data_IF_801822370766
#
_entry.id   IF_801822370766
#
_cell.length_a   1.000
_cell.length_b   1.000
_cell.length_c   1.000
_cell.angle_alpha   90.00
_cell.angle_beta   90.00
_cell.angle_gamma   90.00
#
_symmetry.space_group_name_H-M   'P 1'
#
loop_
_entity.id
_entity.type
_entity.pdbx_description
1 polymer ?
#
# COMPACT_ATOMS: atom_id res chain seq x y z
N UNK A 1 10.67 117.27 85.65
CA UNK A 1 8.95 117.13 86.69
C UNK A 1 9.51 115.34 86.40
N UNK A 2 9.96 114.42 87.78
CA UNK A 2 9.80 112.86 87.78
C UNK A 2 8.09 112.37 87.58
N UNK A 3 8.17 111.35 87.77
CA UNK A 3 8.55 109.81 87.35
C UNK A 3 6.99 108.88 87.05
N UNK A 4 7.46 107.54 86.59
CA UNK A 4 6.12 106.34 86.76
C UNK A 4 5.42 105.90 85.29
N UNK A 5 5.51 104.97 85.35
CA UNK A 5 5.74 103.34 86.20
C UNK A 5 5.64 102.55 85.13
N UNK A 6 6.52 101.30 85.59
CA UNK A 6 6.45 99.98 85.17
C UNK A 6 4.92 99.15 85.46
N UNK A 7 4.01 98.06 84.85
CA UNK A 7 3.95 96.84 85.25
C UNK A 7 3.77 95.60 84.36
N UNK A 8 4.47 94.58 84.85
CA UNK A 8 3.99 93.53 84.79
C UNK A 8 4.34 92.32 83.01
N UNK A 9 4.24 91.47 83.25
CA UNK A 9 4.99 90.38 82.07
C UNK A 9 3.95 89.20 82.08
N UNK A 10 3.79 88.66 80.58
CA UNK A 10 3.18 87.49 80.37
C UNK A 10 2.71 87.25 78.87
N UNK A 11 2.52 86.07 77.43
CA UNK A 11 3.35 84.51 78.09
C UNK A 11 4.11 84.41 76.63
N UNK A 12 4.83 83.27 76.91
CA UNK A 12 5.59 82.79 75.52
C UNK A 12 4.36 82.27 74.66
N UNK A 13 4.67 82.49 72.91
CA UNK A 13 4.18 81.18 72.33
C UNK A 13 5.19 80.00 71.72
N UNK A 14 4.54 79.27 71.45
CA UNK A 14 4.75 77.94 71.21
C UNK A 14 6.16 78.14 70.01
N UNK A 15 7.07 76.99 69.78
CA UNK A 15 8.00 76.64 68.72
C UNK A 15 7.08 76.36 66.91
N UNK A 16 7.60 76.76 66.31
CA UNK A 16 7.26 76.70 64.89
C UNK A 16 7.54 75.48 64.77
N UNK A 17 6.96 74.15 64.34
CA UNK A 17 7.02 72.83 63.62
C UNK A 17 7.99 73.38 62.33
N UNK A 18 9.16 72.66 61.87
CA UNK A 18 9.48 72.67 60.59
C UNK A 18 8.85 71.77 59.87
N UNK A 19 8.66 71.59 58.13
CA UNK A 19 8.28 70.61 57.62
C UNK A 19 8.60 69.21 57.51
N UNK A 20 7.57 68.54 57.39
CA UNK A 20 7.49 66.97 56.93
C UNK A 20 8.16 67.01 55.85
N UNK A 21 8.61 65.57 55.85
CA UNK A 21 9.06 65.43 54.64
C UNK A 21 8.39 64.41 53.80
N UNK A 22 8.55 64.54 52.33
CA UNK A 22 7.78 64.64 50.69
C UNK A 22 7.92 63.00 51.12
N UNK A 23 6.70 62.33 50.97
CA UNK A 23 6.40 60.67 50.56
C UNK A 23 7.30 59.49 49.45
N UNK A 24 8.26 59.10 50.16
CA UNK A 24 8.69 58.36 49.65
C UNK A 24 8.27 57.61 47.58
N UNK A 25 8.59 57.33 46.94
CA UNK A 25 7.88 57.09 45.66
C UNK A 25 7.49 55.53 46.05
N UNK A 26 6.68 55.49 45.62
CA UNK A 26 6.08 53.91 46.39
C UNK A 26 6.34 52.81 45.28
N UNK A 27 6.92 51.84 45.70
CA UNK A 27 7.58 50.57 45.12
C UNK A 27 6.68 50.16 43.71
N UNK A 28 6.91 50.29 42.43
CA UNK A 28 6.33 49.47 41.73
C UNK A 28 5.78 48.22 42.12
N UNK A 29 4.95 47.50 41.68
CA UNK A 29 4.94 45.94 41.81
C UNK A 29 5.91 45.25 41.33
N UNK A 30 7.09 44.71 41.68
CA UNK A 30 7.64 43.55 41.41
C UNK A 30 6.88 42.64 40.57
N UNK A 31 7.58 42.27 39.28
CA UNK A 31 6.61 41.36 38.60
C UNK A 31 6.63 40.05 39.43
N UNK A 32 5.52 38.95 40.04
CA UNK A 32 5.79 37.95 40.54
C UNK A 32 6.48 36.70 39.49
N UNK A 33 7.58 36.45 39.98
CA UNK A 33 8.62 35.49 39.08
C UNK A 33 7.91 34.34 38.66
N UNK A 34 6.97 34.32 39.73
CA UNK A 34 6.20 32.73 39.40
C UNK A 34 5.61 33.27 38.43
N UNK A 35 4.78 33.89 38.18
CA UNK A 35 3.35 34.33 36.93
C UNK A 35 4.19 34.39 35.86
N UNK A 36 5.63 34.88 35.91
CA UNK A 36 6.20 34.86 33.90
C UNK A 36 6.61 33.41 33.52
N UNK A 37 7.01 32.29 34.77
CA UNK A 37 7.03 30.80 34.55
C UNK A 37 5.73 30.50 34.27
N UNK A 38 4.99 30.62 34.73
CA UNK A 38 3.37 30.04 34.52
C UNK A 38 3.08 30.24 33.02
N UNK A 39 3.27 31.75 32.67
CA UNK A 39 3.25 32.19 30.99
C UNK A 39 4.04 31.23 30.25
N UNK A 40 4.85 31.17 30.79
CA UNK A 40 5.90 30.34 29.94
C UNK A 40 5.17 29.23 29.36
N UNK A 41 5.09 28.30 30.57
CA UNK A 41 4.53 26.76 30.51
C UNK A 41 2.92 26.97 29.88
N UNK A 42 2.54 27.59 30.10
CA UNK A 42 0.76 27.69 29.55
C UNK A 42 1.36 28.20 27.25
N UNK A 43 2.32 29.01 27.84
CA UNK A 43 2.82 29.27 26.21
C UNK A 43 3.35 27.75 25.20
N UNK A 44 4.05 27.36 25.93
CA UNK A 44 4.88 26.12 25.20
C UNK A 44 3.51 24.95 25.42
N UNK A 45 2.67 24.81 26.48
CA UNK A 45 1.76 23.44 26.30
C UNK A 45 0.72 23.86 25.09
N UNK A 46 0.34 25.57 25.07
CA UNK A 46 -0.24 25.31 24.00
C UNK A 46 0.16 24.94 22.30
N UNK A 47 1.71 25.00 22.18
CA UNK A 47 2.47 25.04 21.21
C UNK A 47 2.55 23.39 20.76
N UNK A 48 2.50 23.11 21.96
CA UNK A 48 2.39 20.93 21.80
C UNK A 48 1.03 20.98 21.58
N UNK A 49 -0.22 21.66 22.55
CA UNK A 49 -1.83 21.10 21.88
C UNK A 49 -1.67 21.48 20.37
N UNK A 50 -1.60 22.71 19.98
CA UNK A 50 -1.25 22.89 18.20
C UNK A 50 -0.93 21.71 17.40
N UNK A 51 0.51 21.68 17.69
CA UNK A 51 1.30 20.34 16.91
C UNK A 51 0.43 19.04 17.00
N UNK A 52 0.07 18.82 18.39
CA UNK A 52 -1.04 17.44 18.62
C UNK A 52 -1.66 17.61 17.85
N UNK A 53 -2.86 18.78 17.74
CA UNK A 53 -4.03 18.74 16.67
C UNK A 53 -3.66 18.74 15.09
N UNK A 54 -2.65 19.41 15.22
CA UNK A 54 -1.77 19.46 13.53
C UNK A 54 -1.68 17.70 12.72
N UNK A 55 -1.15 16.79 13.97
CA UNK A 55 -0.99 15.54 13.42
C UNK A 55 -1.73 15.04 13.40
N UNK A 56 -2.72 14.98 14.43
CA UNK A 56 -4.65 14.17 14.58
C UNK A 56 -4.81 14.63 13.19
N UNK A 57 -5.06 15.59 12.46
CA UNK A 57 -5.38 15.97 11.55
C UNK A 57 -4.75 15.11 10.45
N UNK A 58 -3.30 15.32 9.70
CA UNK A 58 -2.73 14.69 9.40
C UNK A 58 -3.00 12.95 8.87
N UNK A 59 -3.42 12.41 10.48
CA UNK A 59 -3.28 10.80 10.39
C UNK A 59 -4.78 10.45 9.75
N UNK A 60 -5.93 11.30 10.44
CA UNK A 60 -7.25 11.38 9.52
C UNK A 60 -7.34 11.46 7.84
N UNK A 61 -6.59 12.05 7.59
CA UNK A 61 -6.14 12.28 5.95
C UNK A 61 -5.48 11.47 5.73
N UNK A 62 -4.68 10.74 6.09
CA UNK A 62 -3.95 9.42 5.90
C UNK A 62 -4.78 8.45 6.01
N UNK A 63 -5.25 7.97 6.80
CA UNK A 63 -6.60 6.49 7.16
C UNK A 63 -7.46 6.44 5.92
N UNK A 64 -8.28 8.16 6.10
CA UNK A 64 -9.03 8.05 4.85
C UNK A 64 -8.59 7.76 3.08
N UNK A 65 -6.79 7.71 3.35
CA UNK A 65 -6.37 7.23 1.81
C UNK A 65 -6.19 5.88 1.98
N UNK A 66 -5.87 5.40 3.18
CA UNK A 66 -5.79 3.77 3.39
C UNK A 66 -6.79 3.22 2.82
N UNK A 67 -7.57 3.97 3.46
CA UNK A 67 -9.09 3.15 3.46
C UNK A 67 -9.66 2.90 2.18
N UNK A 68 -9.32 4.22 1.03
CA UNK A 68 -9.51 4.04 -0.04
C UNK A 68 -8.80 2.57 -0.84
N UNK A 69 -7.39 2.95 -0.52
CA UNK A 69 -6.47 1.62 -0.71
C UNK A 69 -7.29 0.20 -0.42
N UNK A 70 -7.77 0.05 0.36
CA UNK A 70 -8.29 -1.18 0.91
C UNK A 70 -9.39 -1.58 0.04
N UNK A 71 -10.17 -0.39 -0.10
CA UNK A 71 -11.48 -0.94 -0.97
C UNK A 71 -11.06 -1.22 -2.17
N UNK A 72 -10.06 -0.56 -2.60
CA UNK A 72 -8.99 -0.52 -4.14
C UNK A 72 -8.84 -2.02 -4.24
N UNK A 73 -7.84 -2.34 -3.37
CA UNK A 73 -7.20 -3.76 -3.15
C UNK A 73 -8.20 -4.61 -2.98
N UNK A 74 -9.34 -4.89 -2.23
CA UNK A 74 -10.49 -5.59 -2.38
C UNK A 74 -10.60 -5.87 -3.48
N UNK A 75 -11.61 -4.74 -4.10
CA UNK A 75 -12.00 -5.03 -5.92
C UNK A 75 -10.65 -5.67 -6.08
N UNK A 76 -9.94 -5.44 -6.31
CA UNK A 76 -8.47 -6.41 -6.89
C UNK A 76 -8.93 -8.11 -6.70
N UNK A 77 -9.49 -8.53 -5.41
CA UNK A 77 -9.09 -9.66 -4.99
C UNK A 77 -10.46 -10.13 -5.72
N UNK A 78 -11.06 -9.55 -5.82
CA UNK A 78 -12.81 -10.13 -6.12
C UNK A 78 -12.30 -10.83 -7.82
N UNK A 79 -11.98 -9.52 -8.68
CA UNK A 79 -11.31 -9.35 -10.22
C UNK A 79 -10.35 -10.65 -10.22
N UNK A 80 -9.21 -10.84 -9.44
CA UNK A 80 -8.31 -12.10 -9.89
C UNK A 80 -9.05 -13.35 -8.85
N UNK A 81 -10.46 -13.10 -8.40
CA UNK A 81 -10.86 -14.53 -7.99
C UNK A 81 -11.83 -14.81 -8.72
N UNK A 82 -12.32 -13.83 -9.75
CA UNK A 82 -13.19 -14.19 -10.81
C UNK A 82 -12.17 -14.64 -12.20
N UNK A 83 -11.28 -14.47 -12.18
CA UNK A 83 -9.97 -14.15 -13.22
C UNK A 83 -9.87 -15.75 -12.74
N UNK A 84 -9.18 -16.34 -11.87
CA UNK A 84 -8.98 -17.77 -11.32
C UNK A 84 -10.18 -18.64 -11.67
N UNK A 85 -11.70 -18.54 -11.62
CA UNK A 85 -12.81 -19.09 -11.92
C UNK A 85 -12.57 -19.61 -13.31
N UNK A 86 -13.03 -18.49 -13.86
CA UNK A 86 -13.09 -18.42 -15.57
C UNK A 86 -11.42 -19.35 -15.43
N UNK A 87 -10.12 -19.50 -15.72
CA UNK A 87 -9.23 -20.03 -16.00
C UNK A 87 -9.38 -21.88 -15.42
N UNK A 88 -10.53 -22.29 -14.07
CA UNK A 88 -10.61 -23.11 -13.37
C UNK A 88 -11.64 -23.78 -14.94
N UNK A 89 -12.50 -23.27 -15.16
CA UNK A 89 -13.57 -23.57 -16.29
C UNK A 89 -12.72 -23.89 -17.22
N UNK A 90 -12.15 -23.01 -17.86
CA UNK A 90 -11.56 -22.89 -19.39
C UNK A 90 -10.41 -24.45 -18.77
N UNK A 91 -9.97 -24.34 -17.69
CA UNK A 91 -8.78 -26.15 -17.45
C UNK A 91 -9.54 -26.69 -17.51
N UNK A 92 -11.04 -27.22 -16.93
CA UNK A 92 -11.93 -28.08 -17.08
C UNK A 92 -12.48 -28.60 -18.66
N UNK A 93 -12.79 -27.26 -19.11
CA UNK A 93 -13.23 -27.57 -20.46
C UNK A 93 -12.11 -28.34 -21.21
N UNK A 94 -10.86 -27.55 -21.25
CA UNK A 94 -9.94 -28.50 -22.13
C UNK A 94 -9.35 -29.94 -21.48
N UNK A 95 -9.78 -30.60 -20.25
CA UNK A 95 -9.61 -31.68 -19.85
C UNK A 95 -10.81 -32.67 -20.40
N UNK A 96 -11.63 -32.33 -20.65
CA UNK A 96 -12.97 -32.74 -21.80
C UNK A 96 -12.40 -33.11 -22.85
N UNK A 97 -11.95 -32.41 -23.64
CA UNK A 97 -11.52 -32.32 -24.81
C UNK A 97 -10.62 -33.24 -25.27
N UNK A 98 -9.87 -33.10 -24.19
CA UNK A 98 -8.43 -34.11 -24.19
C UNK A 98 -9.17 -35.88 -24.04
N UNK A 99 -9.95 -35.85 -22.71
CA UNK A 99 -10.71 -36.99 -22.51
C UNK A 99 -11.48 -37.83 -24.45
N UNK A 100 -11.98 -37.06 -24.68
CA UNK A 100 -13.04 -37.07 -25.52
C UNK A 100 -12.36 -37.42 -27.51
N UNK A 101 -10.98 -36.80 -27.20
CA UNK A 101 -10.15 -36.99 -28.19
C UNK A 101 -9.52 -38.43 -28.07
N UNK A 102 -8.99 -39.03 -26.66
CA UNK A 102 -7.92 -39.92 -26.45
C UNK A 102 -9.04 -41.07 -26.64
N UNK A 103 -10.37 -41.01 -26.33
CA UNK A 103 -11.60 -41.49 -26.78
C UNK A 103 -11.71 -42.48 -27.74
N UNK A 104 -11.51 -41.10 -28.79
CA UNK A 104 -11.41 -40.79 -30.35
C UNK A 104 -10.24 -41.55 -30.74
N UNK A 105 -9.20 -41.51 -30.33
CA UNK A 105 -8.05 -41.94 -30.20
C UNK A 105 -8.39 -43.71 -30.69
N UNK A 106 -8.38 -44.02 -29.33
CA UNK A 106 -8.49 -45.61 -28.92
C UNK A 106 -9.61 -46.16 -29.84
N UNK A 107 -10.67 -45.89 -30.39
CA UNK A 107 -11.86 -46.42 -31.16
C UNK A 107 -10.97 -46.22 -32.01
N UNK A 108 -10.30 -45.18 -33.02
CA UNK A 108 -9.73 -45.12 -34.39
C UNK A 108 -9.34 -46.68 -34.87
N UNK A 109 -8.16 -46.69 -33.30
CA UNK A 109 -6.97 -47.72 -32.77
C UNK A 109 -7.55 -49.05 -33.13
N UNK A 110 -8.63 -49.48 -32.64
CA UNK A 110 -9.81 -50.44 -32.53
C UNK A 110 -10.09 -50.70 -34.05
N UNK A 111 -10.60 -49.96 -34.88
CA UNK A 111 -11.49 -49.80 -35.63
C UNK A 111 -9.96 -50.40 -36.92
N UNK A 112 -9.12 -49.44 -37.31
CA UNK A 112 -8.10 -49.95 -37.66
C UNK A 112 -7.37 -51.42 -37.59
N UNK A 113 -7.48 -51.82 -35.93
CA UNK A 113 -6.82 -53.31 -35.87
C UNK A 113 -7.61 -54.07 -36.74
N UNK A 114 -9.05 -54.13 -36.27
CA UNK A 114 -9.79 -54.93 -36.95
C UNK A 114 -9.88 -55.03 -38.77
N UNK A 115 -9.60 -53.86 -39.30
CA UNK A 115 -9.39 -53.71 -40.91
C UNK A 115 -8.24 -54.40 -41.05
N UNK A 116 -7.35 -54.09 -40.06
CA UNK A 116 -6.38 -55.13 -40.44
C UNK A 116 -6.11 -56.44 -40.09
N UNK A 117 -6.47 -56.69 -39.44
CA UNK A 117 -6.90 -58.46 -39.21
C UNK A 117 -8.17 -58.74 -40.07
N UNK A 118 -8.91 -57.87 -40.62
CA UNK A 118 -9.82 -58.64 -41.64
C UNK A 118 -9.25 -58.90 -43.07
N UNK A 119 -8.17 -57.35 -43.46
CA UNK A 119 -7.54 -58.15 -44.45
C UNK A 119 -6.56 -59.02 -44.66
N UNK A 120 -5.66 -59.48 -43.20
CA UNK A 120 -4.60 -60.28 -43.23
C UNK A 120 -5.67 -61.89 -43.35
N UNK A 121 -7.21 -62.20 -42.91
CA UNK A 121 -7.52 -63.53 -42.88
C UNK A 121 -8.80 -63.51 -43.90
N UNK A 122 -8.18 -62.53 -44.64
CA UNK A 122 -9.32 -63.05 -45.88
C UNK A 122 -8.13 -64.18 -47.01
N UNK A 123 -8.97 -65.44 -47.37
CA UNK A 123 -8.31 -66.41 -47.73
C UNK A 123 -7.43 -66.32 -49.05
N UNK A 124 -7.84 -65.68 -49.95
CA UNK A 124 -7.17 -65.75 -51.16
C UNK A 124 -6.45 -64.22 -51.04
N UNK A 125 -4.98 -64.73 -51.47
CA UNK A 125 -3.95 -63.51 -51.73
C UNK A 125 -3.88 -62.60 -52.56
N UNK A 126 -3.93 -61.28 -52.03
CA UNK A 126 -4.40 -60.14 -53.46
C UNK A 126 -3.15 -60.39 -54.62
N UNK A 127 -2.44 -61.24 -54.39
CA UNK A 127 -1.28 -61.56 -55.33
C UNK A 127 -2.31 -62.85 -56.22
N UNK A 128 -2.61 -63.62 -55.39
CA UNK A 128 -3.52 -64.87 -55.96
C UNK A 128 -5.19 -64.24 -57.20
N UNK A 129 -5.45 -63.05 -56.14
CA UNK A 129 -6.99 -62.69 -56.90
C UNK A 129 -6.34 -62.03 -58.30
N UNK A 130 -5.30 -61.26 -58.15
CA UNK A 130 -4.54 -60.63 -59.39
C UNK A 130 -4.51 -61.33 -60.45
N UNK A 131 -3.40 -63.10 -59.90
CA UNK A 131 -3.44 -63.90 -60.82
C UNK A 131 -4.86 -64.77 -61.54
N UNK A 132 -6.00 -64.85 -61.05
CA UNK A 132 -7.22 -65.60 -61.37
C UNK A 132 -8.17 -64.46 -61.36
N UNK A 133 -7.99 -63.33 -61.70
CA UNK A 133 -9.00 -62.26 -61.97
C UNK A 133 -9.19 -61.96 -63.30
N UNK A 134 -10.58 -62.60 -64.31
CA UNK A 134 -10.71 -62.42 -65.29
C UNK A 134 -10.99 -61.03 -65.96
N UNK A 135 -10.74 -59.79 -64.65
CA UNK A 135 -10.65 -58.28 -65.19
C UNK A 135 -9.73 -57.88 -63.92
N UNK A 136 -8.53 -57.43 -64.66
CA UNK A 136 -7.13 -57.03 -63.85
C UNK A 136 -8.11 -55.70 -63.70
N UNK A 137 -8.83 -54.92 -64.46
CA UNK A 137 -9.18 -53.16 -63.55
C UNK A 137 -10.24 -53.26 -62.35
N UNK A 138 -11.10 -54.22 -61.99
CA UNK A 138 -12.01 -54.72 -60.83
C UNK A 138 -10.93 -55.08 -59.62
N UNK A 139 -9.94 -55.54 -60.08
CA UNK A 139 -8.86 -56.29 -58.77
C UNK A 139 -8.02 -54.93 -58.34
N UNK A 140 -7.36 -54.11 -59.38
CA UNK A 140 -7.04 -52.86 -59.45
C UNK A 140 -7.59 -51.81 -58.52
N UNK A 141 -8.83 -51.76 -58.74
CA UNK A 141 -9.57 -50.60 -58.02
C UNK A 141 -9.81 -51.19 -56.82
N UNK A 142 -10.33 -52.17 -56.47
CA UNK A 142 -10.99 -52.40 -55.11
C UNK A 142 -9.09 -52.98 -54.79
N UNK A 143 -8.26 -52.88 -54.80
CA UNK A 143 -6.75 -52.85 -54.09
C UNK A 143 -6.64 -51.19 -53.98
N UNK A 144 -7.08 -50.41 -55.07
CA UNK A 144 -6.50 -48.91 -54.99
C UNK A 144 -7.27 -48.27 -53.60
N UNK A 145 -8.85 -49.08 -53.38
CA UNK A 145 -9.41 -48.12 -52.57
C UNK A 145 -9.24 -48.67 -51.14
N UNK A 146 -8.72 -49.66 -51.07
CA UNK A 146 -7.87 -50.46 -49.59
C UNK A 146 -6.91 -49.56 -49.42
N UNK A 147 -5.58 -49.00 -50.19
CA UNK A 147 -4.46 -48.62 -50.12
C UNK A 147 -5.13 -46.84 -49.29
N UNK A 148 -6.15 -46.57 -50.51
CA UNK A 148 -6.54 -44.71 -50.00
C UNK A 148 -7.67 -45.26 -48.87
N UNK A 149 -7.82 -46.17 -48.30
CA UNK A 149 -8.40 -45.66 -47.11
C UNK A 149 -7.65 -46.04 -46.04
N UNK A 150 -6.32 -47.10 -45.79
CA UNK A 150 -5.11 -47.29 -44.90
C UNK A 150 -4.61 -45.57 -45.27
N UNK A 151 -4.02 -45.10 -46.44
CA UNK A 151 -3.52 -43.52 -46.48
C UNK A 151 -4.45 -42.74 -45.37
N UNK A 152 -6.09 -42.65 -45.79
CA UNK A 152 -6.58 -41.75 -44.99
C UNK A 152 -6.88 -41.82 -43.30
N UNK A 153 -7.01 -43.33 -43.05
CA UNK A 153 -6.72 -43.92 -41.72
C UNK A 153 -5.44 -43.04 -41.05
N UNK A 154 -4.42 -43.41 -41.57
CA UNK A 154 -2.99 -43.19 -41.50
C UNK A 154 -3.20 -41.33 -41.04
N UNK A 155 -3.75 -40.53 -41.89
CA UNK A 155 -3.63 -38.96 -41.64
C UNK A 155 -4.28 -38.55 -40.68
N UNK A 156 -5.67 -39.62 -40.85
CA UNK A 156 -6.82 -39.17 -39.35
C UNK A 156 -5.81 -39.28 -38.01
N UNK A 157 -4.98 -40.66 -38.15
CA UNK A 157 -4.50 -40.61 -36.79
C UNK A 157 -3.25 -39.82 -36.12
N UNK A 158 -2.63 -39.35 -37.39
CA UNK A 158 -1.30 -38.69 -37.28
C UNK A 158 -2.30 -36.76 -37.07
N UNK A 159 -3.47 -36.38 -37.44
CA UNK A 159 -3.84 -35.27 -37.23
C UNK A 159 -4.82 -35.41 -35.65
N UNK A 160 -5.05 -37.03 -35.02
CA UNK A 160 -5.79 -36.95 -33.76
C UNK A 160 -4.90 -36.92 -32.83
N UNK A 161 -3.41 -37.45 -32.91
CA UNK A 161 -1.78 -37.54 -32.18
C UNK A 161 -1.70 -36.00 -32.23
N UNK A 162 -2.05 -35.08 -33.22
CA UNK A 162 -1.40 -33.56 -33.11
C UNK A 162 -2.43 -32.90 -32.31
N UNK A 163 -3.44 -33.07 -32.82
CA UNK A 163 -5.03 -32.50 -31.83
C UNK A 163 -4.64 -32.81 -30.26
N UNK A 164 -4.58 -34.25 -29.86
CA UNK A 164 -3.86 -34.04 -28.39
C UNK A 164 -2.91 -33.46 -28.03
N UNK A 165 -1.61 -33.28 -28.76
CA UNK A 165 -0.56 -32.77 -28.28
C UNK A 165 -0.92 -31.38 -28.24
N UNK A 166 -1.42 -30.81 -29.17
CA UNK A 166 -2.09 -29.39 -28.88
C UNK A 166 -2.95 -28.89 -27.57
N UNK A 167 -3.62 -30.01 -27.26
CA UNK A 167 -4.83 -29.70 -26.31
C UNK A 167 -3.83 -30.09 -25.13
N UNK A 168 -2.80 -30.96 -24.89
CA UNK A 168 -2.28 -31.25 -23.68
C UNK A 168 -1.37 -29.89 -23.09
N UNK A 169 -0.54 -29.11 -24.35
CA UNK A 169 0.21 -27.84 -24.24
C UNK A 169 -0.73 -26.84 -23.96
N UNK A 170 -2.13 -26.58 -24.15
CA UNK A 170 -2.51 -25.99 -24.14
C UNK A 170 -3.37 -26.10 -22.72
N UNK A 171 -3.57 -27.12 -22.50
CA UNK A 171 -3.77 -27.50 -20.75
C UNK A 171 -2.98 -27.14 -19.86
N UNK A 172 -1.40 -27.21 -20.18
CA UNK A 172 -0.18 -27.29 -19.50
C UNK A 172 0.00 -25.51 -19.12
N UNK A 173 -0.11 -25.12 -20.51
CA UNK A 173 -0.02 -23.47 -20.46
C UNK A 173 -1.29 -22.73 -19.46
N UNK A 174 -2.63 -23.68 -19.99
CA UNK A 174 -3.90 -22.55 -18.76
C UNK A 174 -3.34 -23.04 -17.03
N UNK A 175 -2.73 -24.22 -17.52
CA UNK A 175 -2.61 -24.45 -15.24
C UNK A 175 -1.74 -23.74 -14.85
N UNK A 176 -0.21 -23.41 -15.78
CA UNK A 176 0.87 -22.46 -15.16
C UNK A 176 -0.37 -20.90 -15.07
N UNK A 177 -0.68 -20.56 -16.05
CA UNK A 177 -1.68 -19.37 -16.20
C UNK A 177 -1.98 -19.01 -14.54
N UNK A 178 -3.23 -20.05 -14.60
CA UNK A 178 -3.79 -20.43 -13.36
C UNK A 178 -2.90 -20.35 -11.80
N UNK A 179 -2.08 -21.32 -11.58
CA UNK A 179 -0.99 -21.32 -10.60
C UNK A 179 -0.33 -19.13 -10.59
N UNK A 180 -0.10 -19.20 -11.83
CA UNK A 180 0.42 -17.44 -11.45
C UNK A 180 -1.06 -17.08 -10.55
N UNK A 181 -2.06 -16.86 -11.31
CA UNK A 181 -2.90 -15.96 -10.64
C UNK A 181 -3.50 -16.44 -9.54
N UNK A 182 -3.29 -17.61 -9.10
CA UNK A 182 -3.38 -17.77 -7.61
C UNK A 182 -2.36 -17.74 -6.79
N UNK A 183 -0.90 -17.63 -7.16
CA UNK A 183 0.00 -16.70 -6.36
C UNK A 183 -0.04 -15.10 -6.42
N UNK A 184 -0.95 -14.50 -7.35
CA UNK A 184 -0.83 -12.60 -7.40
C UNK A 184 -2.40 -12.80 -6.27
N UNK A 185 -3.24 -13.54 -6.62
CA UNK A 185 -4.29 -13.47 -5.15
C UNK A 185 -3.32 -13.38 -3.58
N UNK A 186 -3.01 -14.44 -3.62
CA UNK A 186 -2.39 -14.78 -2.38
C UNK A 186 -1.53 -13.36 -1.74
N UNK A 187 -0.73 -12.79 -2.68
CA UNK A 187 -0.69 -11.42 -2.51
C UNK A 187 -0.96 -10.55 -2.50
N UNK A 188 -1.61 -10.33 -2.85
CA UNK A 188 -3.34 -9.58 -2.40
C UNK A 188 -3.91 -9.39 -1.50
N UNK A 189 -3.99 -10.58 -0.67
CA UNK A 189 -4.63 -11.05 0.51
C UNK A 189 -3.67 -10.72 1.53
N UNK A 190 -2.26 -11.47 1.54
CA UNK A 190 -1.29 -10.88 2.29
C UNK A 190 -1.31 -9.27 2.35
N UNK A 191 -1.59 -8.59 1.31
CA UNK A 191 -1.32 -7.05 1.11
C UNK A 191 -2.68 -6.61 2.14
N UNK A 192 -3.14 -6.97 1.95
CA UNK A 192 -4.67 -6.51 2.74
C UNK A 192 -4.83 -6.48 4.28
N UNK A 193 -4.23 -7.80 4.80
CA UNK A 193 -4.09 -8.23 6.08
C UNK A 193 -2.91 -7.17 6.55
N UNK A 194 -1.83 -6.73 5.99
CA UNK A 194 -1.28 -6.03 6.36
C UNK A 194 -1.53 -4.56 6.71
N UNK A 195 -2.52 -4.29 5.44
CA UNK A 195 -2.82 -3.14 5.58
C UNK A 195 -3.91 -2.71 6.54
N UNK A 196 -4.94 -3.97 6.70
CA UNK A 196 -5.61 -4.01 7.98
C UNK A 196 -5.23 -3.93 9.44
N UNK A 197 -3.80 -4.51 9.55
CA UNK A 197 -2.85 -4.26 10.59
C UNK A 197 -2.45 -2.71 10.66
N UNK A 198 -1.96 -2.11 9.79
CA UNK A 198 -1.47 -0.48 9.68
C UNK A 198 -2.50 0.02 9.91
N UNK A 199 -4.10 0.00 9.83
CA UNK A 199 -5.07 0.54 10.15
C UNK A 199 -5.53 0.45 11.53
N UNK A 200 -5.55 -0.51 12.15
CA UNK A 200 -5.36 -0.49 13.33
C UNK A 200 -4.95 -0.37 14.70
N UNK A 201 -3.28 -0.09 14.17
CA UNK A 201 -2.58 0.54 14.70
C UNK A 201 -2.20 2.39 14.44
N UNK A 202 -2.87 2.45 13.32
CA UNK A 202 -2.81 3.76 13.19
C UNK A 202 -4.63 4.36 14.26
N UNK A 203 -5.36 3.54 13.78
CA UNK A 203 -6.32 4.12 15.24
C UNK A 203 -6.16 4.16 16.83
N UNK A 204 -5.43 3.27 16.96
CA UNK A 204 -4.70 3.26 18.26
C UNK A 204 -3.88 4.33 18.63
N UNK A 205 -3.15 4.99 17.51
CA UNK A 205 -2.43 5.77 17.74
C UNK A 205 -3.58 7.15 18.30
N UNK A 206 -4.06 7.48 17.17
CA UNK A 206 -5.32 8.34 17.17
C UNK A 206 -5.83 8.67 18.23
N UNK A 207 -6.42 7.56 18.86
CA UNK A 207 -7.38 7.44 19.96
C UNK A 207 -6.11 7.87 21.53
N UNK A 208 -5.08 7.46 21.12
CA UNK A 208 -4.15 7.89 22.55
C UNK A 208 -3.78 9.69 21.72
N UNK A 209 -3.30 10.29 20.58
CA UNK A 209 -3.42 11.23 20.77
C UNK A 209 -4.53 12.09 21.18
N UNK A 210 -6.15 11.68 21.21
CA UNK A 210 -7.05 12.26 21.65
C UNK A 210 -6.99 12.53 23.02
N UNK A 211 -6.78 11.32 23.66
CA UNK A 211 -6.29 11.46 24.93
C UNK A 211 -5.54 11.99 25.62
N UNK A 212 -4.54 11.91 24.86
CA UNK A 212 -2.99 13.01 25.42
C UNK A 212 -3.83 14.78 25.49
N UNK A 213 -4.65 15.10 24.13
CA UNK A 213 -5.10 16.18 24.28
C UNK A 213 -6.11 16.81 25.16
N UNK A 214 -6.78 15.82 25.21
CA UNK A 214 -7.74 16.16 26.53
C UNK A 214 -7.02 16.22 27.83
N UNK A 215 -5.91 15.34 28.21
CA UNK A 215 -4.94 15.66 29.12
C UNK A 215 -4.81 16.73 29.30
N UNK A 216 -3.81 17.32 28.19
CA UNK A 216 -3.24 18.97 27.67
C UNK A 216 -4.47 20.10 28.14
N UNK A 217 -5.76 19.63 27.49
CA UNK A 217 -6.53 21.20 28.06
C UNK A 217 -7.14 20.99 29.44
N UNK A 218 -7.28 19.86 30.30
CA UNK A 218 -7.84 19.54 31.80
C UNK A 218 -6.81 20.03 32.54
N UNK A 219 -5.07 19.46 32.06
CA UNK A 219 -4.29 20.26 33.22
C UNK A 219 -4.05 21.96 32.70
N UNK A 220 -4.19 22.80 31.73
CA UNK A 220 -4.44 24.32 31.67
C UNK A 220 -4.86 24.54 32.94
N UNK A 221 -6.46 24.60 33.25
CA UNK A 221 -6.63 25.24 34.52
C UNK A 221 -5.88 25.12 35.75
N UNK A 222 -5.26 23.77 35.88
CA UNK A 222 -4.82 23.29 37.07
C UNK A 222 -3.41 23.59 37.01
N UNK A 223 -2.59 23.83 36.44
CA UNK A 223 -1.52 24.60 36.28
C UNK A 223 -1.26 25.16 36.89
N UNK A 224 -2.50 26.84 37.48
CA UNK A 224 -2.39 27.53 38.08
C UNK A 224 -2.61 27.67 40.31
N UNK A 225 -3.15 26.18 39.83
CA UNK A 225 -3.34 25.81 41.70
C UNK A 225 -2.32 25.14 42.30
N UNK A 226 -1.20 24.43 41.16
CA UNK A 226 -0.13 23.49 41.67
C UNK A 226 0.52 23.82 41.75
N UNK A 227 2.08 23.48 42.50
CA UNK A 227 3.57 24.25 42.49
C UNK A 227 4.02 24.30 41.77
N UNK A 228 4.95 25.60 40.73
CA UNK A 228 5.63 25.53 40.00
C UNK A 228 6.79 24.13 39.30
N UNK A 229 6.72 23.44 40.33
CA UNK A 229 7.93 22.30 40.26
C UNK A 229 7.28 21.06 39.78
N UNK A 230 5.84 20.71 40.52
CA UNK A 230 4.98 19.97 40.06
C UNK A 230 4.28 20.40 38.33
N UNK A 231 4.17 21.50 38.51
CA UNK A 231 3.42 22.07 37.37
C UNK A 231 4.45 21.86 35.84
N UNK A 232 5.84 21.90 36.22
CA UNK A 232 7.13 21.69 35.23
C UNK A 232 7.24 20.24 34.64
N UNK A 233 7.08 19.53 35.74
CA UNK A 233 6.88 18.04 35.65
C UNK A 233 6.25 17.52 34.89
N UNK A 234 4.74 18.15 34.82
CA UNK A 234 3.62 17.59 34.14
C UNK A 234 4.00 17.35 32.79
N UNK A 235 3.94 18.93 32.35
CA UNK A 235 4.62 19.47 31.15
C UNK A 235 5.97 18.24 30.57
N UNK A 236 7.07 18.49 31.39
CA UNK A 236 7.72 17.25 30.57
C UNK A 236 7.24 16.49 30.19
N UNK A 237 6.58 15.52 31.03
CA UNK A 237 6.18 14.19 30.69
C UNK A 237 4.53 14.04 29.92
N UNK A 238 3.85 15.34 29.37
CA UNK A 238 3.12 15.23 28.04
C UNK A 238 4.03 15.29 26.73
N UNK A 239 4.77 16.24 27.24
CA UNK A 239 5.76 16.51 26.07
C UNK A 239 6.52 15.17 25.83
N UNK A 240 6.72 14.52 26.83
CA UNK A 240 7.83 13.28 26.26
C UNK A 240 6.63 12.09 25.87
N UNK A 241 5.19 12.08 25.75
CA UNK A 241 4.52 10.96 25.72
C UNK A 241 4.16 12.03 24.08
N UNK A 242 3.86 12.82 23.49
CA UNK A 242 3.49 13.08 22.43
C UNK A 242 4.95 13.19 21.30
N UNK A 243 5.88 12.98 22.16
CA UNK A 243 7.50 12.73 20.71
C UNK A 243 7.46 11.19 21.05
N UNK A 244 6.97 10.48 21.97
CA UNK A 244 6.86 9.32 21.60
C UNK A 244 5.93 9.06 20.22
N UNK A 245 4.57 9.41 20.50
CA UNK A 245 3.55 9.28 19.49
C UNK A 245 3.69 9.81 18.06
N UNK A 246 4.57 10.98 18.03
CA UNK A 246 5.11 11.45 16.81
C UNK A 246 6.11 10.66 16.01
N UNK A 247 6.86 10.09 17.09
CA UNK A 247 7.83 9.18 16.70
C UNK A 247 7.59 7.37 15.80
N UNK A 248 6.52 7.47 16.72
CA UNK A 248 5.34 6.25 16.37
C UNK A 248 4.57 6.09 14.68
N UNK A 249 4.24 7.28 14.62
CA UNK A 249 3.66 7.78 13.32
C UNK A 249 4.31 7.88 12.27
N UNK A 250 5.82 8.14 12.82
CA UNK A 250 7.01 8.65 11.70
C UNK A 250 7.49 7.37 11.21
N UNK A 251 7.20 6.07 12.02
CA UNK A 251 7.94 5.09 11.60
C UNK A 251 6.91 4.27 11.13
N UNK A 252 5.74 4.57 11.04
CA UNK A 252 4.26 3.74 10.53
C UNK A 252 4.19 4.87 9.17
N UNK A 253 4.71 5.61 9.10
CA UNK A 253 4.98 6.28 7.31
C UNK A 253 5.54 5.78 6.72
N UNK A 254 6.85 5.12 7.18
CA UNK A 254 7.94 4.69 6.65
C UNK A 254 7.61 3.32 6.16
N UNK A 255 6.75 2.37 7.32
CA UNK A 255 6.41 1.08 6.79
C UNK A 255 5.53 0.90 5.93
N UNK A 256 4.38 2.14 5.84
CA UNK A 256 3.85 1.84 4.55
C UNK A 256 4.61 2.65 3.22
N UNK A 257 5.15 3.32 3.02
CA UNK A 257 6.11 3.88 1.87
C UNK A 257 7.13 2.48 1.47
N UNK A 258 7.71 1.86 2.47
CA UNK A 258 8.26 0.08 1.94
C UNK A 258 7.53 -0.62 1.41
N UNK A 259 6.16 -0.21 1.87
CA UNK A 259 5.32 -1.73 1.19
C UNK A 259 4.90 -0.81 0.03
N UNK A 260 4.65 0.00 -0.09
CA UNK A 260 3.80 0.70 -1.55
C UNK A 260 5.27 0.30 -2.50
N UNK A 261 6.39 0.09 -2.32
CA UNK A 261 7.90 0.40 -3.46
C UNK A 261 7.40 -1.55 -3.81
N UNK A 262 7.07 -2.29 -3.12
CA UNK A 262 6.45 -3.82 -3.16
C UNK A 262 6.02 -3.78 -4.57
N UNK A 263 5.05 -3.21 -4.92
CA UNK A 263 4.44 -2.93 -6.45
C UNK A 263 4.96 -3.57 -7.58
N UNK A 264 6.04 -2.30 -7.31
CA UNK A 264 6.80 -2.06 -8.40
C UNK A 264 8.21 -2.90 -8.95
N UNK A 265 8.38 -3.62 -8.11
CA UNK A 265 8.88 -4.98 -7.59
C UNK A 265 8.73 -6.11 -8.49
N UNK A 266 7.51 -6.53 -8.18
CA UNK A 266 6.67 -7.98 -8.38
C UNK A 266 6.22 -7.68 -10.01
N UNK A 267 6.31 -6.20 -10.58
CA UNK A 267 5.84 -5.85 -11.85
C UNK A 267 7.25 -5.91 -13.15
N UNK A 268 8.37 -6.50 -12.64
CA UNK A 268 9.47 -6.17 -13.46
C UNK A 268 9.82 -5.00 -13.86
N UNK A 269 9.11 -4.16 -13.23
CA UNK A 269 9.54 -2.91 -14.08
C UNK A 269 10.80 -1.62 -13.07
N UNK A 270 11.47 -2.45 -12.07
CA UNK A 270 12.41 -1.62 -11.36
C UNK A 270 13.98 -3.07 -11.45
N UNK A 271 14.96 -2.78 -11.89
CA UNK A 271 16.14 -3.13 -11.51
C UNK A 271 16.40 -3.22 -10.15
N UNK A 272 17.27 -4.72 -10.12
CA UNK A 272 17.43 -4.98 -8.47
C UNK A 272 18.54 -3.95 -8.26
N UNK A 273 18.03 -2.79 -7.78
CA UNK A 273 18.76 -1.40 -7.24
C UNK A 273 19.97 -1.87 -6.67
N UNK A 274 21.50 -1.80 -6.74
CA UNK A 274 22.76 -1.53 -5.49
C UNK A 274 21.62 -0.54 -4.81
N UNK A 275 22.38 -0.40 -3.11
CA UNK A 275 22.05 0.59 -2.37
C UNK A 275 23.17 1.84 -2.48
N UNK A 276 22.38 2.81 -3.32
CA UNK A 276 23.37 3.92 -3.58
C UNK A 276 22.83 4.95 -2.08
N UNK A 277 24.06 4.76 -1.50
CA UNK A 277 24.21 5.38 0.22
C UNK A 277 24.08 6.51 -0.12
N UNK A 278 23.51 7.63 -0.79
CA UNK A 278 23.17 8.90 -0.58
C UNK A 278 22.25 9.77 -1.61
N UNK A 279 20.96 9.10 -1.15
CA UNK A 279 19.84 9.18 -1.27
C UNK A 279 19.07 10.03 -0.80
N UNK A 280 19.11 11.60 -0.54
CA UNK A 280 17.89 12.17 0.07
C UNK A 280 16.91 12.27 -0.20
N UNK A 281 15.63 11.66 -0.37
CA UNK A 281 13.86 11.51 -0.62
C UNK A 281 13.61 12.90 -0.26
N UNK A 282 13.72 13.76 -0.81
CA UNK A 282 12.97 15.16 -0.91
C UNK A 282 11.39 15.34 -1.20
N UNK A 283 10.84 15.50 -0.45
CA UNK A 283 9.45 14.77 -0.75
C UNK A 283 8.33 16.51 -1.77
N UNK A 284 7.88 15.52 -2.38
CA UNK A 284 6.79 16.36 -2.73
C UNK A 284 6.29 17.44 -2.57
N UNK A 285 5.79 18.71 -2.32
CA UNK A 285 5.23 19.55 -1.78
C UNK A 285 3.74 19.78 -1.70
N UNK A 286 2.79 19.52 -0.91
CA UNK A 286 1.64 19.30 -0.86
C UNK A 286 0.93 20.45 -2.08
N UNK A 287 0.07 20.14 -2.78
CA UNK A 287 -0.12 20.80 -4.05
C UNK A 287 0.61 21.34 -5.27
N UNK A 288 1.48 20.53 -5.52
CA UNK A 288 2.66 20.72 -6.88
C UNK A 288 1.83 20.01 -7.69
N UNK A 289 1.45 20.55 -8.40
CA UNK A 289 0.94 19.73 -9.66
C UNK A 289 2.36 19.40 -10.91
N UNK A 290 2.22 17.72 -11.16
CA UNK A 290 3.34 17.35 -11.75
C UNK A 290 2.31 17.56 -13.03
N UNK A 291 3.67 18.51 -13.72
CA UNK A 291 3.97 18.94 -14.91
C UNK A 291 3.77 18.47 -16.04
N UNK A 292 4.51 17.26 -15.71
CA UNK A 292 4.88 16.41 -16.66
C UNK A 292 4.81 14.75 -16.22
N UNK A 293 4.22 14.04 -16.96
CA UNK A 293 4.41 12.40 -16.66
C UNK A 293 5.76 11.56 -16.73
N UNK A 294 6.08 11.00 -15.36
CA UNK A 294 7.35 10.33 -15.97
C UNK A 294 7.21 9.24 -16.54
N UNK A 295 8.04 9.39 -17.68
CA UNK A 295 7.96 8.32 -19.17
C UNK A 295 8.78 9.00 -19.95
N UNK A 296 8.74 8.24 -21.29
CA UNK A 296 9.88 8.00 -22.08
C UNK A 296 8.93 9.42 -23.03
N UNK A 297 9.28 10.44 -23.16
CA UNK A 297 8.36 11.58 -24.00
C UNK A 297 8.88 11.14 -26.05
N UNK A 298 7.77 11.20 -26.40
CA UNK A 298 7.44 10.88 -28.00
C UNK A 298 8.34 12.44 -28.17
N UNK A 299 9.40 12.86 -27.92
CA UNK A 299 10.11 14.27 -28.67
C UNK A 299 11.73 14.04 -28.74
N UNK A 300 11.59 14.15 -30.07
CA UNK A 300 12.85 13.34 -30.81
C UNK A 300 14.41 14.83 -29.94
N UNK A 301 13.95 15.80 -29.31
CA UNK A 301 15.06 16.51 -29.08
C UNK A 301 14.52 16.98 -27.74
N UNK A 302 15.04 16.23 -26.33
CA UNK A 302 14.75 17.30 -24.97
C UNK A 302 15.79 18.39 -24.44
N UNK A 303 15.63 19.40 -24.49
CA UNK A 303 17.38 20.15 -23.86
C UNK A 303 17.44 20.35 -22.35
N UNK A 304 19.07 19.48 -22.61
CA UNK A 304 19.68 19.23 -21.07
C UNK A 304 19.11 19.89 -20.11
N UNK A 305 18.74 18.84 -19.19
CA UNK A 305 18.23 19.40 -17.95
C UNK A 305 19.78 19.53 -16.92
N UNK A 306 19.96 20.64 -17.55
CA UNK A 306 22.03 21.05 -16.56
C UNK A 306 22.55 20.18 -16.60
N UNK A 307 23.48 19.86 -15.17
CA UNK A 307 25.23 19.73 -15.93
C UNK A 307 25.07 18.37 -15.91
N UNK A 308 23.95 17.67 -16.04
CA UNK A 308 23.76 16.40 -16.47
C UNK A 308 23.95 15.42 -17.72
N UNK A 309 25.03 14.55 -18.39
CA UNK A 309 25.12 14.29 -19.46
C UNK A 309 23.80 13.10 -19.33
N UNK A 310 23.50 12.83 -20.66
CA UNK A 310 22.24 11.87 -20.94
C UNK A 310 23.12 10.26 -21.34
#
# INVERSE_FOLDING_TARGET
MSPSASPSPSPSPSPTSSPAPSPSPRPSPTPDRNQALYDQLIARLGGDLASALADQRRLGAALEGERVREQALGDQVDEETSKVADLEDQVAQVDVSVSATQDRVAAERTQVAALARALYRRPSNWLLLLAQAKDLRQALLDGSDTVVAGRRAHALQLRLEGELAKLKAERAQRQADLDQEKSIKSALAANLTRLDSLLNVQDDIANQLLDLTDRMQAALPDLRSQSPQDAAALVVLLELQQRELAAAETQQAWSLAAAGSGRYQQGGLLPTAQPVADLKLEWALPGAAISQPFGPTDFVLEPPLGPFAH
#
